data_IF_742752312287
#
_entry.id   IF_742752312287
#
_cell.length_a   1.000
_cell.length_b   1.000
_cell.length_c   1.000
_cell.angle_alpha   90.00
_cell.angle_beta   90.00
_cell.angle_gamma   90.00
#
_symmetry.space_group_name_H-M   'P 1'
#
loop_
_entity.id
_entity.type
_entity.pdbx_description
1 polymer ?
#
# COMPACT_ATOMS: atom_id res chain seq x y z
N UNK A 1 29.17 -18.30 3.49
CA UNK A 1 28.90 -16.97 4.53
C UNK A 1 27.32 -16.73 4.18
N UNK A 2 26.85 -17.17 5.00
CA UNK A 2 25.44 -17.47 4.82
C UNK A 2 24.39 -16.63 5.06
N UNK A 3 23.55 -16.42 4.13
CA UNK A 3 22.29 -15.16 4.05
C UNK A 3 21.14 -16.42 4.70
N UNK A 4 20.70 -15.28 5.69
CA UNK A 4 19.62 -16.20 6.74
C UNK A 4 18.42 -15.71 5.98
N UNK A 5 17.40 -17.20 5.57
CA UNK A 5 16.50 -17.09 5.06
C UNK A 5 14.83 -17.01 5.89
N UNK A 6 15.15 -15.90 6.20
CA UNK A 6 13.57 -15.30 6.85
C UNK A 6 13.79 -13.71 6.99
N UNK A 7 13.44 -13.01 6.51
CA UNK A 7 12.85 -11.48 7.03
C UNK A 7 10.61 -11.92 6.53
N UNK A 8 10.67 -12.99 7.48
CA UNK A 8 9.46 -13.13 8.02
C UNK A 8 8.56 -11.67 8.38
N UNK A 9 8.21 -11.44 6.93
CA UNK A 9 7.03 -10.20 7.67
C UNK A 9 6.19 -10.70 8.55
N UNK A 10 6.20 -10.42 9.46
CA UNK A 10 5.75 -10.46 10.53
C UNK A 10 4.00 -10.40 10.63
N UNK A 11 3.39 -11.30 10.54
CA UNK A 11 2.25 -10.90 10.52
C UNK A 11 1.16 -10.11 11.21
N UNK A 12 1.83 -9.71 12.62
CA UNK A 12 1.09 -8.21 13.60
C UNK A 12 1.49 -7.33 12.70
N UNK A 13 2.58 -6.64 11.88
CA UNK A 13 2.53 -5.19 11.64
C UNK A 13 2.02 -4.98 10.45
N UNK A 14 1.11 -5.68 9.69
CA UNK A 14 -0.12 -6.01 8.53
C UNK A 14 -1.49 -5.65 9.60
N UNK A 15 -1.50 -6.30 10.56
CA UNK A 15 -2.74 -6.06 11.96
C UNK A 15 -2.96 -4.66 12.16
N UNK A 16 -2.35 -3.78 12.57
CA UNK A 16 -2.00 -2.34 12.67
C UNK A 16 -2.77 -1.52 11.78
N UNK A 17 -1.88 -1.62 10.56
CA UNK A 17 -2.00 -1.28 9.38
C UNK A 17 -3.75 -1.00 9.02
N UNK A 18 -3.89 -2.33 9.16
CA UNK A 18 -5.58 -2.64 9.03
C UNK A 18 -6.48 -1.99 9.95
N UNK A 19 -6.29 -2.27 11.18
CA UNK A 19 -6.87 -1.72 12.27
C UNK A 19 -6.82 0.38 11.73
N UNK A 20 -5.78 0.47 11.61
CA UNK A 20 -5.94 2.29 11.16
C UNK A 20 -6.75 2.58 10.10
N UNK A 21 -6.54 1.49 9.00
CA UNK A 21 -7.00 2.13 7.66
C UNK A 21 -9.01 1.44 7.98
N UNK A 22 -9.31 0.79 8.59
CA UNK A 22 -10.53 -0.14 9.31
C UNK A 22 -11.05 1.42 10.07
N UNK A 23 -10.41 1.96 10.78
CA UNK A 23 -10.86 2.80 11.79
C UNK A 23 -11.25 3.93 10.62
N UNK A 24 -10.08 4.50 9.97
CA UNK A 24 -10.50 5.69 8.79
C UNK A 24 -11.59 5.39 7.81
N UNK A 25 -11.91 4.45 7.45
CA UNK A 25 -13.12 3.95 6.75
C UNK A 25 -14.64 3.60 7.53
N UNK A 26 -14.50 3.53 8.87
CA UNK A 26 -15.43 3.58 9.36
C UNK A 26 -16.78 4.64 9.42
N UNK A 27 -15.73 5.68 9.06
CA UNK A 27 -16.40 7.44 9.01
C UNK A 27 -17.63 7.42 7.58
N UNK A 28 -18.03 6.12 6.85
CA UNK A 28 -18.15 6.17 5.31
C UNK A 28 -19.38 4.70 5.58
N UNK A 29 -20.11 5.80 6.49
CA UNK A 29 -21.57 4.42 7.19
C UNK A 29 -22.70 4.90 5.65
N UNK A 30 -23.47 3.80 4.85
CA UNK A 30 -24.01 3.50 4.16
C UNK A 30 -25.49 4.07 4.61
N UNK A 31 -26.19 5.12 4.22
CA UNK A 31 -27.73 4.94 4.57
C UNK A 31 -28.46 4.08 4.04
N UNK A 32 -28.75 3.33 4.30
CA UNK A 32 -29.56 2.11 3.90
C UNK A 32 -31.23 2.80 3.43
N UNK A 33 -30.88 3.05 2.92
CA UNK A 33 -32.90 3.37 1.98
C UNK A 33 -33.22 2.44 1.09
N UNK A 34 -34.24 1.83 1.70
CA UNK A 34 -35.05 0.69 1.09
C UNK A 34 -35.58 1.45 0.01
N UNK A 35 -35.69 0.85 -1.24
CA UNK A 35 -36.43 1.26 -2.66
C UNK A 35 -37.25 -0.07 -3.32
N UNK A 36 -38.41 0.39 -3.73
CA UNK A 36 -39.38 -0.76 -4.13
C UNK A 36 -39.25 -1.23 -5.48
N UNK A 37 -39.66 -1.90 -6.11
CA UNK A 37 -38.92 -2.62 -7.10
C UNK A 37 -39.30 -2.50 -8.31
N UNK A 38 -38.65 -2.07 -9.65
CA UNK A 38 -39.40 -1.25 -11.08
C UNK A 38 -38.82 -2.57 -11.75
N UNK A 39 -39.41 -2.45 -12.69
CA UNK A 39 -39.37 -3.69 -14.48
C UNK A 39 -37.95 -3.58 -14.39
N UNK A 40 -37.60 -4.76 -15.18
CA UNK A 40 -36.19 -5.16 -15.96
C UNK A 40 -35.63 -3.79 -16.68
N UNK A 41 -35.08 -2.62 -16.70
CA UNK A 41 -34.18 -1.94 -17.28
C UNK A 41 -32.95 -2.73 -17.41
N UNK A 42 -32.21 -2.76 -18.69
CA UNK A 42 -31.03 -3.38 -19.29
C UNK A 42 -30.16 -2.72 -17.76
N UNK A 43 -29.04 -3.93 -17.36
CA UNK A 43 -28.56 -4.29 -16.44
C UNK A 43 -26.94 -2.96 -16.75
N UNK A 44 -27.55 -1.61 -15.82
CA UNK A 44 -26.72 -0.68 -15.95
C UNK A 44 -25.14 -0.65 -14.84
N UNK A 45 -24.02 -0.60 -15.34
CA UNK A 45 -22.75 -1.17 -14.99
C UNK A 45 -23.11 -0.92 -13.49
N UNK A 46 -23.34 -1.05 -12.41
CA UNK A 46 -23.10 -0.68 -11.10
C UNK A 46 -22.24 -0.19 -10.66
N UNK A 47 -22.22 1.49 -10.36
CA UNK A 47 -20.79 1.95 -9.67
C UNK A 47 -20.87 1.75 -8.24
N UNK A 48 -19.23 1.25 -7.89
CA UNK A 48 -19.30 1.26 -6.41
C UNK A 48 -19.10 2.59 -6.03
N UNK A 49 -19.36 2.94 -4.75
CA UNK A 49 -18.85 4.02 -3.71
C UNK A 49 -17.78 3.89 -3.84
N UNK A 50 -17.41 5.45 -3.73
CA UNK A 50 -15.89 5.84 -3.55
C UNK A 50 -15.50 5.42 -2.61
N UNK A 51 -14.38 4.76 -2.48
CA UNK A 51 -13.52 3.79 -1.33
C UNK A 51 -13.68 2.28 -1.49
N UNK A 52 -15.09 2.03 -2.24
CA UNK A 52 -15.54 0.36 -1.98
C UNK A 52 -14.17 -0.42 -3.35
N UNK A 53 -13.75 0.21 -3.82
CA UNK A 53 -12.65 -0.54 -4.37
C UNK A 53 -11.37 -0.81 -4.28
N UNK A 54 -10.90 0.89 -3.70
CA UNK A 54 -9.88 0.83 -2.93
C UNK A 54 -9.78 -0.37 -1.79
N UNK A 55 -10.55 -0.41 -1.08
CA UNK A 55 -10.67 -1.12 0.33
C UNK A 55 -10.71 -3.04 0.10
N UNK A 56 -11.36 -3.40 -0.91
CA UNK A 56 -11.08 -4.64 -2.22
C UNK A 56 -9.92 -4.93 -2.55
N UNK A 57 -9.26 -4.20 -2.77
CA UNK A 57 -7.64 -3.74 -3.63
C UNK A 57 -6.85 -4.00 -2.24
N UNK A 58 -6.78 -3.20 -1.49
CA UNK A 58 -6.31 -3.39 -0.70
C UNK A 58 -6.60 -4.98 0.59
N UNK A 59 -7.64 -5.37 0.64
CA UNK A 59 -7.83 -6.93 1.30
C UNK A 59 -7.34 -8.06 -0.18
N UNK A 60 -7.42 -7.71 -1.07
CA UNK A 60 -6.82 -8.60 -2.05
C UNK A 60 -5.32 -8.34 -1.94
N UNK A 61 -4.44 -7.65 -1.69
CA UNK A 61 -2.78 -7.24 -2.00
C UNK A 61 -2.26 -7.72 -0.33
N UNK A 62 -2.99 -7.30 1.08
CA UNK A 62 -3.06 -7.93 2.13
C UNK A 62 -3.20 -9.43 2.33
N UNK A 63 -3.90 -10.24 1.29
CA UNK A 63 -4.29 -11.39 1.52
C UNK A 63 -2.87 -12.55 0.36
N UNK A 64 -2.60 -11.72 -1.12
CA UNK A 64 -1.85 -12.34 -1.38
C UNK A 64 -0.24 -11.57 -1.05
N UNK A 65 0.99 -12.56 -1.47
CA UNK A 65 2.37 -11.52 -1.23
C UNK A 65 3.17 -11.75 -2.78
N UNK A 66 2.15 -11.76 -3.57
CA UNK A 66 2.48 -11.32 -5.40
C UNK A 66 3.27 -9.82 -5.45
N UNK A 67 4.05 -9.90 -6.56
CA UNK A 67 5.05 -8.45 -6.43
C UNK A 67 3.58 -7.73 -7.32
N UNK A 68 3.81 -6.29 -7.10
CA UNK A 68 2.78 -5.73 -7.66
C UNK A 68 3.92 -4.97 -8.67
N UNK A 69 4.73 -5.02 -9.07
CA UNK A 69 5.39 -3.94 -9.76
C UNK A 69 6.01 -4.91 -11.12
N UNK A 70 5.60 -4.44 -12.28
CA UNK A 70 5.55 -5.59 -13.80
C UNK A 70 7.22 -5.73 -13.54
N UNK A 71 7.78 -6.93 -13.40
CA UNK A 71 8.95 -7.79 -13.03
C UNK A 71 9.82 -6.74 -14.20
N UNK A 72 9.65 -7.26 -15.41
CA UNK A 72 10.53 -6.60 -16.44
C UNK A 72 11.08 -5.09 -16.81
N UNK A 73 10.48 -3.93 -16.70
CA UNK A 73 10.54 -2.71 -16.43
C UNK A 73 11.49 -2.37 -15.71
N UNK A 74 10.93 -2.78 -14.22
CA UNK A 74 11.28 -2.71 -12.81
C UNK A 74 12.75 -3.20 -13.02
N UNK A 75 12.90 -4.34 -13.22
CA UNK A 75 14.70 -4.87 -13.25
C UNK A 75 15.60 -4.54 -14.02
N UNK A 76 14.92 -3.80 -15.45
CA UNK A 76 15.85 -3.03 -16.22
C UNK A 76 16.00 -1.75 -15.19
N UNK A 77 15.25 -1.01 -14.08
CA UNK A 77 15.67 -0.19 -14.18
C UNK A 77 16.63 0.20 -12.79
N UNK A 78 16.41 -1.13 -11.85
CA UNK A 78 17.23 -1.20 -10.82
C UNK A 78 18.47 -1.83 -11.59
N UNK A 79 19.21 -2.60 -12.06
CA UNK A 79 19.99 -2.65 -13.09
C UNK A 79 20.50 -1.46 -13.68
N UNK A 80 19.93 -0.51 -13.87
CA UNK A 80 20.98 0.82 -14.78
C UNK A 80 21.16 1.62 -14.08
N UNK A 81 20.45 1.72 -12.33
CA UNK A 81 20.88 2.30 -11.10
C UNK A 81 22.23 1.87 -10.82
N UNK A 82 22.15 0.30 -10.55
CA UNK A 82 23.21 -0.44 -9.72
C UNK A 82 24.45 -0.39 -10.59
N UNK A 83 24.53 -0.43 -11.96
CA UNK A 83 25.98 -0.56 -12.45
C UNK A 83 26.25 1.18 -12.39
N UNK A 84 25.74 2.41 -12.52
CA UNK A 84 25.98 3.36 -12.13
C UNK A 84 26.33 3.57 -10.75
N UNK A 85 26.30 2.63 -10.37
CA UNK A 85 27.22 2.68 -8.41
C UNK A 85 28.21 2.10 -8.04
N UNK A 86 27.49 0.57 -7.90
CA UNK A 86 28.75 -0.42 -7.46
C UNK A 86 28.24 -1.99 -8.16
N UNK A 87 28.09 -2.08 -9.22
CA UNK A 87 27.69 -3.40 -9.94
C UNK A 87 27.49 -4.31 -8.93
N UNK A 88 26.99 -4.42 -7.70
CA UNK A 88 25.65 -4.90 -6.87
C UNK A 88 24.75 -5.27 -7.21
N UNK A 89 24.04 -6.60 -7.69
CA UNK A 89 22.66 -6.82 -8.12
C UNK A 89 22.02 -6.73 -6.99
N UNK A 90 21.25 -5.48 -6.76
CA UNK A 90 20.12 -5.08 -5.82
C UNK A 90 18.61 -6.13 -6.21
N UNK A 91 18.00 -6.70 -4.86
CA UNK A 91 16.99 -7.67 -5.65
C UNK A 91 15.97 -6.58 -5.87
N UNK A 92 15.10 -6.64 -6.95
CA UNK A 92 14.21 -5.47 -6.66
C UNK A 92 12.88 -6.07 -6.00
N UNK A 93 13.08 -7.62 -5.71
CA UNK A 93 12.40 -7.78 -4.31
C UNK A 93 12.24 -6.63 -3.16
N UNK A 94 13.82 -5.85 -2.55
CA UNK A 94 13.67 -5.84 -1.70
C UNK A 94 13.53 -3.99 -1.75
N UNK A 95 13.62 -3.63 -3.01
CA UNK A 95 12.78 -2.10 -3.50
C UNK A 95 11.53 -1.73 -3.21
N UNK A 96 10.62 -3.34 -3.19
CA UNK A 96 9.39 -3.46 -3.42
C UNK A 96 9.14 -3.36 -1.81
N UNK A 97 9.70 -4.17 -1.55
CA UNK A 97 9.24 -4.27 0.62
C UNK A 97 9.47 -2.69 1.08
N UNK A 98 10.58 -2.13 0.85
CA UNK A 98 11.26 -1.02 1.38
C UNK A 98 9.78 0.35 0.52
N UNK A 99 9.28 0.46 -0.01
CA UNK A 99 7.95 1.19 -0.80
C UNK A 99 6.95 0.97 -0.10
N UNK A 100 6.29 -0.40 0.40
CA UNK A 100 5.40 -0.74 1.49
C UNK A 100 5.39 -0.50 2.82
N UNK A 101 6.54 -0.64 3.43
CA UNK A 101 7.08 -0.43 4.73
C UNK A 101 7.35 1.21 5.00
N UNK A 102 7.49 2.32 3.87
CA UNK A 102 7.19 3.47 3.80
C UNK A 102 6.17 4.36 3.20
N UNK A 103 5.38 3.24 2.87
CA UNK A 103 3.56 3.95 3.03
C UNK A 103 2.98 3.71 3.72
N UNK A 104 3.16 2.96 4.41
CA UNK A 104 2.99 1.98 6.18
C UNK A 104 2.96 3.60 7.35
N UNK A 105 4.05 4.03 7.17
CA UNK A 105 4.36 5.34 8.05
C UNK A 105 4.15 6.18 7.34
N UNK A 106 4.23 6.88 6.03
CA UNK A 106 3.51 7.75 5.46
C UNK A 106 1.83 7.64 5.85
N UNK A 107 1.20 6.46 5.98
CA UNK A 107 -0.23 6.14 5.90
C UNK A 107 -0.65 6.57 8.00
N UNK A 108 0.63 6.55 8.78
CA UNK A 108 0.32 7.07 9.53
C UNK A 108 0.14 8.27 10.20
N UNK A 109 1.18 8.89 9.25
CA UNK A 109 1.13 10.45 9.57
C UNK A 109 0.26 11.39 8.83
N UNK A 110 -0.60 10.79 7.74
CA UNK A 110 -1.65 10.95 7.00
C UNK A 110 -2.24 10.77 8.38
N UNK A 111 -2.62 9.72 9.34
CA UNK A 111 -3.54 9.42 9.99
C UNK A 111 -3.65 10.61 11.16
N UNK A 112 -2.17 10.89 11.71
CA UNK A 112 -2.35 11.69 12.52
C UNK A 112 -2.47 13.08 12.36
N UNK A 113 -2.63 13.56 11.11
CA UNK A 113 -2.94 14.89 10.87
C UNK A 113 -4.72 14.95 10.42
N UNK A 114 -5.25 13.67 10.46
CA UNK A 114 -6.80 13.52 10.68
C UNK A 114 -6.98 13.33 9.08
N UNK A 115 -6.03 13.18 7.95
CA UNK A 115 -6.50 12.89 6.77
C UNK A 115 -6.36 11.47 6.13
N UNK A 116 -7.28 11.42 5.17
CA UNK A 116 -7.43 10.16 4.39
C UNK A 116 -6.41 9.24 3.19
N UNK A 117 -5.99 10.74 2.60
CA UNK A 117 -5.39 10.83 1.54
C UNK A 117 -4.07 10.89 2.01
N UNK A 118 -2.75 10.32 1.32
CA UNK A 118 -1.14 10.64 1.57
C UNK A 118 -0.91 11.77 0.80
N UNK A 119 -0.14 12.37 1.61
CA UNK A 119 0.47 13.85 0.70
C UNK A 119 2.02 13.82 0.28
N UNK A 120 3.03 14.22 -0.22
CA UNK A 120 4.45 14.25 -0.01
C UNK A 120 5.30 14.71 1.06
N UNK A 121 4.56 15.74 2.06
CA UNK A 121 4.63 15.77 2.97
C UNK A 121 4.92 14.50 4.14
N UNK A 122 3.83 13.49 4.29
CA UNK A 122 3.43 12.83 5.32
C UNK A 122 5.37 11.56 5.39
N UNK A 123 4.91 11.27 3.42
CA UNK A 123 6.55 10.66 3.18
C UNK A 123 7.71 11.63 3.60
N UNK A 124 8.06 12.71 3.36
CA UNK A 124 9.02 13.45 3.92
C UNK A 124 9.07 13.60 5.58
N UNK A 125 8.00 13.35 5.99
CA UNK A 125 7.77 12.97 7.53
C UNK A 125 8.36 11.85 7.93
N UNK A 126 7.77 11.16 7.38
CA UNK A 126 7.93 9.56 7.44
C UNK A 126 9.68 8.95 7.47
N UNK A 127 10.27 9.78 6.38
CA UNK A 127 11.71 9.81 6.10
C UNK A 127 12.44 10.30 6.83
N UNK A 128 12.11 11.49 7.45
CA UNK A 128 13.36 12.29 8.43
C UNK A 128 12.85 11.38 9.58
N UNK A 129 11.64 11.19 10.19
CA UNK A 129 11.47 10.03 11.52
C UNK A 129 12.76 8.93 11.37
N UNK A 130 12.40 8.32 10.33
CA UNK A 130 13.31 7.09 10.11
C UNK A 130 14.84 7.64 10.12
N UNK A 131 15.20 8.26 9.79
CA UNK A 131 16.59 8.56 9.89
C UNK A 131 17.54 8.02 8.58
N UNK A 132 16.92 7.67 7.41
CA UNK A 132 17.35 7.48 6.48
C UNK A 132 18.58 8.48 5.28
N UNK A 133 18.43 9.32 5.99
CA UNK A 133 19.28 10.08 4.94
C UNK A 133 20.52 10.84 6.12
N UNK A 134 21.39 9.72 6.81
CA UNK A 134 22.58 9.46 7.39
C UNK A 134 23.13 8.32 7.09
N UNK A 135 23.18 7.73 6.20
CA UNK A 135 24.32 6.72 5.60
C UNK A 135 24.63 6.40 4.66
#
# INVERSE_FOLDING_TARGET
MSCPPSLTVRPGCSVFLLLVLISVLKKMRPDTSVSRPQPPVSPRKRRFRPGTRALMEIRKYQKSSDLLLRKAPFSRLVREVCQSFSGESLRWQAAEAFLVLLFSDANLCAIHAKRVTIFPRDIQLARRIRGVETM
#
